data_IF_549592463350
#
_entry.id   IF_549592463350
#
_cell.length_a   1.000
_cell.length_b   1.000
_cell.length_c   1.000
_cell.angle_alpha   90.00
_cell.angle_beta   90.00
_cell.angle_gamma   90.00
#
_symmetry.space_group_name_H-M   'P 1'
#
loop_
_entity.id
_entity.type
_entity.pdbx_description
1 polymer ?
#
# COMPACT_ATOMS: atom_id res chain seq x y z
N UNK A 1 7.51 -7.54 -7.61
CA UNK A 1 8.40 -6.37 -7.53
C UNK A 1 8.92 -6.00 -8.79
N UNK A 2 8.84 -4.89 -9.43
CA UNK A 2 9.69 -4.52 -10.81
C UNK A 2 11.49 -4.07 -10.30
N UNK A 3 12.27 -4.12 -11.27
CA UNK A 3 13.46 -3.88 -10.90
C UNK A 3 14.02 -2.70 -10.89
N UNK A 4 13.16 -1.78 -10.91
CA UNK A 4 13.35 0.00 -11.13
C UNK A 4 12.57 0.36 -9.77
N UNK A 5 11.86 -0.26 -8.96
CA UNK A 5 10.84 -0.41 -7.47
C UNK A 5 12.10 0.57 -6.58
N UNK A 6 12.86 -0.22 -6.20
CA UNK A 6 13.60 -0.10 -5.13
C UNK A 6 14.45 1.57 -5.39
N UNK A 7 14.73 1.81 -6.38
CA UNK A 7 15.25 3.32 -7.01
C UNK A 7 14.66 4.13 -6.80
N UNK A 8 13.15 3.75 -7.78
CA UNK A 8 11.93 4.41 -7.61
C UNK A 8 11.53 5.15 -6.17
N UNK A 9 11.82 4.49 -5.42
CA UNK A 9 11.10 4.84 -3.70
C UNK A 9 11.96 5.51 -3.39
N UNK A 10 12.96 5.31 -3.50
CA UNK A 10 14.20 6.02 -2.23
C UNK A 10 14.18 8.01 -3.51
N UNK A 11 14.05 7.67 -4.88
CA UNK A 11 14.10 9.02 -5.69
C UNK A 11 12.99 9.86 -4.73
N UNK A 12 11.41 8.91 -4.62
CA UNK A 12 10.85 9.49 -4.04
C UNK A 12 10.17 10.28 -2.68
N UNK A 13 10.76 9.53 -2.00
CA UNK A 13 11.34 9.68 -0.45
C UNK A 13 12.56 10.96 -0.33
N UNK A 14 13.31 11.10 -0.95
CA UNK A 14 14.34 11.85 -1.26
C UNK A 14 13.91 13.51 -1.48
N UNK A 15 12.24 13.36 -2.16
CA UNK A 15 11.83 14.42 -2.23
C UNK A 15 12.03 15.66 -1.09
N UNK A 16 12.05 14.56 -0.29
CA UNK A 16 11.81 15.36 1.65
C UNK A 16 13.00 16.52 1.75
N UNK A 17 14.20 16.21 0.60
CA UNK A 17 15.31 17.31 1.25
C UNK A 17 15.31 18.70 0.55
N UNK A 18 14.25 18.39 -0.41
CA UNK A 18 13.60 19.73 -1.37
C UNK A 18 13.31 20.63 -0.18
N UNK A 19 11.64 19.59 0.32
CA UNK A 19 10.23 19.76 0.77
C UNK A 19 10.74 19.76 2.70
N UNK A 20 11.15 20.59 2.73
CA UNK A 20 10.87 20.21 4.69
C UNK A 20 9.33 20.18 5.17
N UNK A 21 9.35 19.42 6.12
CA UNK A 21 7.87 19.19 6.42
C UNK A 21 7.31 17.63 5.18
N UNK A 22 7.56 17.79 3.95
CA UNK A 22 7.04 16.80 3.25
C UNK A 22 7.15 15.36 3.99
N UNK A 23 5.65 14.73 3.83
CA UNK A 23 5.66 13.59 4.46
C UNK A 23 5.06 12.30 3.44
N UNK A 24 5.71 11.12 2.68
CA UNK A 24 5.84 10.26 2.15
C UNK A 24 5.37 8.23 2.70
N UNK A 25 4.18 8.49 1.72
CA UNK A 25 3.15 7.14 2.51
C UNK A 25 3.67 6.09 1.17
N UNK A 26 3.70 4.69 1.34
CA UNK A 26 3.87 3.88 0.60
C UNK A 26 1.60 2.95 1.07
N UNK A 27 1.22 3.37 -0.85
CA UNK A 27 -0.01 2.25 -0.09
C UNK A 27 0.45 1.15 -0.62
N UNK A 28 -0.89 0.01 -0.29
CA UNK A 28 -0.66 -1.21 -0.28
C UNK A 28 -2.22 -1.52 -0.39
N UNK A 29 -2.37 -1.58 -2.06
CA UNK A 29 -3.80 -2.31 -2.27
C UNK A 29 -4.07 -1.58 -3.31
N UNK A 30 -4.87 -1.02 -3.59
CA UNK A 30 -6.31 -0.76 -4.92
C UNK A 30 -6.82 -2.19 -5.70
N UNK A 31 -7.95 -1.72 -6.30
CA UNK A 31 -8.21 -2.30 -7.05
C UNK A 31 -7.90 -3.46 -7.59
N UNK A 32 -6.62 -3.36 -8.47
CA UNK A 32 -6.15 -4.59 -8.83
C UNK A 32 -5.49 -5.59 -8.12
N UNK A 33 -5.05 -5.29 -6.42
CA UNK A 33 -4.49 -6.37 -5.32
C UNK A 33 -5.77 -7.02 -4.99
N UNK A 34 -7.20 -7.07 -5.33
CA UNK A 34 -8.39 -8.05 -4.65
C UNK A 34 -8.39 -7.82 -3.08
N UNK A 35 -9.75 -8.12 -2.88
CA UNK A 35 -9.92 -7.60 -1.01
C UNK A 35 -9.59 -8.95 -0.80
N UNK A 36 -9.50 -10.34 -0.99
CA UNK A 36 -9.60 -11.46 -0.52
C UNK A 36 -7.88 -11.83 0.10
N UNK A 37 -6.99 -10.96 -0.52
CA UNK A 37 -5.40 -11.07 0.38
C UNK A 37 -5.54 -10.26 1.97
N UNK A 38 -6.22 -9.07 1.54
CA UNK A 38 -6.45 -8.20 2.89
C UNK A 38 -7.50 -8.81 4.23
N UNK A 39 -8.66 -9.90 3.69
CA UNK A 39 -9.36 -10.61 4.36
C UNK A 39 -8.01 -11.52 4.59
N UNK A 40 -7.41 -12.58 3.82
CA UNK A 40 -6.62 -13.46 5.00
C UNK A 40 -5.39 -12.46 5.75
N UNK A 41 -4.75 -11.78 5.08
CA UNK A 41 -3.49 -10.83 6.09
C UNK A 41 -4.71 -10.76 7.50
N UNK A 42 -5.94 -9.47 7.54
CA UNK A 42 -6.27 -9.93 9.06
C UNK A 42 -6.73 -10.98 9.40
N UNK A 43 -7.24 -11.82 9.10
CA UNK A 43 -8.20 -13.40 9.56
C UNK A 43 -7.33 -13.52 10.86
N UNK A 44 -5.86 -13.68 10.92
CA UNK A 44 -5.26 -13.86 12.41
C UNK A 44 -4.32 -12.82 13.09
N UNK A 45 -4.43 -13.08 14.52
CA UNK A 45 -3.38 -12.08 14.66
C UNK A 45 -1.99 -12.32 14.36
N UNK A 46 -1.62 -13.61 13.90
CA UNK A 46 -0.43 -14.02 13.62
C UNK A 46 -0.07 -13.51 12.39
N UNK A 47 -1.19 -13.53 11.18
CA UNK A 47 -1.03 -13.20 10.00
C UNK A 47 -1.20 -11.45 9.60
N UNK A 48 -1.65 -10.47 10.80
CA UNK A 48 -1.91 -9.26 11.12
C UNK A 48 -0.05 -9.14 11.41
N UNK A 49 0.50 -9.70 12.86
CA UNK A 49 1.64 -9.46 13.24
C UNK A 49 2.67 -9.59 12.23
N UNK A 50 2.90 -10.75 11.52
CA UNK A 50 3.33 -10.40 9.92
C UNK A 50 3.88 -9.30 9.22
N UNK A 51 2.20 -9.24 8.62
CA UNK A 51 2.11 -7.55 7.89
C UNK A 51 2.64 -6.90 8.64
N UNK A 52 2.30 -6.15 10.12
CA UNK A 52 2.57 -5.05 10.46
C UNK A 52 4.58 -5.19 10.56
N UNK A 53 4.98 -6.47 11.11
CA UNK A 53 6.42 -6.36 10.98
C UNK A 53 7.14 -6.05 9.58
N UNK A 54 6.78 -7.09 8.16
CA UNK A 54 7.08 -6.31 6.92
C UNK A 54 7.14 -5.04 6.99
N UNK A 55 5.52 -4.29 7.03
CA UNK A 55 5.38 -3.04 6.74
C UNK A 55 6.14 -2.16 7.11
N UNK A 56 7.03 -2.14 8.65
CA UNK A 56 7.28 -1.27 9.48
C UNK A 56 9.39 -1.37 9.10
N UNK A 57 9.58 -2.80 8.46
CA UNK A 57 10.61 -3.03 7.90
C UNK A 57 11.17 -1.90 6.23
N UNK A 58 9.59 -2.66 5.81
CA UNK A 58 9.66 -1.48 4.04
C UNK A 58 9.68 -0.02 4.34
N UNK A 59 9.09 0.58 5.14
CA UNK A 59 8.88 1.68 5.51
C UNK A 59 10.23 2.19 6.05
N UNK A 60 11.11 1.57 6.99
CA UNK A 60 12.62 1.61 7.63
C UNK A 60 13.65 1.68 6.23
N UNK A 61 13.15 1.15 5.63
CA UNK A 61 14.33 0.45 4.42
C UNK A 61 14.23 1.62 3.67
N UNK A 62 13.00 2.31 2.88
CA UNK A 62 12.95 3.32 1.77
C UNK A 62 12.79 4.18 2.37
N UNK A 63 12.34 5.05 3.44
CA UNK A 63 12.52 6.13 4.19
C UNK A 63 11.08 6.95 3.81
N UNK A 64 9.67 5.75 4.06
CA UNK A 64 8.64 6.56 3.83
C UNK A 64 8.43 6.66 5.31
N UNK A 65 7.55 7.39 5.37
CA UNK A 65 6.87 8.34 6.59
C UNK A 65 5.76 7.46 7.49
N UNK A 66 5.09 6.42 6.50
CA UNK A 66 4.21 5.66 6.77
C UNK A 66 3.54 4.85 5.87
N UNK A 67 2.36 3.93 6.22
CA UNK A 67 1.62 3.01 5.50
C UNK A 67 0.15 3.52 5.02
N UNK A 68 -0.21 3.15 3.57
CA UNK A 68 -1.53 3.75 3.65
C UNK A 68 -1.99 2.49 3.08
N UNK A 69 -3.04 1.96 3.68
CA UNK A 69 -4.23 0.58 3.29
C UNK A 69 -4.99 0.95 3.01
N UNK A 70 -5.04 0.42 1.19
CA UNK A 70 -6.39 1.16 0.35
C UNK A 70 -7.09 -0.62 -0.05
N UNK A 71 -7.68 -0.67 0.96
CA UNK A 71 -8.38 -2.62 1.05
C UNK A 71 -9.77 -1.78 0.41
N UNK A 72 -9.56 -2.42 -1.24
CA UNK A 72 -10.86 -1.73 -1.49
C UNK A 72 -11.89 -3.35 -1.43
N UNK A 73 -13.03 -3.22 -0.92
CA UNK A 73 -13.70 -4.58 -0.98
C UNK A 73 -14.89 -4.10 -2.27
N UNK A 74 -14.81 -5.03 -3.13
CA UNK A 74 -16.60 -5.10 -3.89
C UNK A 74 -17.56 -5.48 -3.29
N UNK A 75 -18.23 -4.22 -2.46
CA UNK A 75 -19.27 -4.32 -2.37
C UNK A 75 -20.28 -3.59 -3.64
N UNK A 76 -19.60 -3.70 -4.98
CA UNK A 76 -20.30 -3.28 -6.15
C UNK A 76 -21.02 -4.54 -6.52
N UNK A 77 -22.57 -4.59 -6.52
CA UNK A 77 -23.01 -5.26 -7.63
C UNK A 77 -22.66 -4.99 -9.02
N UNK A 78 -22.79 -6.43 -9.78
CA UNK A 78 -21.84 -5.75 -11.25
C UNK A 78 -23.02 -5.23 -12.21
N UNK A 79 -24.15 -4.93 -11.28
CA UNK A 79 -25.20 -4.19 -11.79
C UNK A 79 -24.63 -2.23 -12.10
N UNK A 80 -23.51 -1.77 -11.48
CA UNK A 80 -23.65 -0.74 -11.58
C UNK A 80 -22.06 -0.16 -12.60
N UNK A 81 -21.60 -1.04 -13.27
CA UNK A 81 -20.50 -0.75 -14.31
C UNK A 81 -21.08 -0.69 -15.51
N UNK A 82 -22.33 -0.21 -15.63
CA UNK A 82 -23.16 -0.28 -17.04
C UNK A 82 -23.68 0.87 -17.34
N UNK A 83 -23.27 2.04 -16.70
CA UNK A 83 -24.08 3.37 -16.68
C UNK A 83 -22.53 4.60 -16.65
N UNK A 84 -21.63 3.99 -17.19
CA UNK A 84 -20.94 4.87 -17.54
C UNK A 84 -20.21 4.70 -18.73
N UNK A 85 -20.61 3.94 -19.40
CA UNK A 85 -20.41 3.57 -21.35
C UNK A 85 -21.43 4.61 -22.34
#
# INVERSE_FOLDING_TARGET
MNDFDTQLYTKFTGLKVNFPGLKTYISVGGWAAGGQVFSDMVSTSANRQAFIDSALRFVKTYAFDGIDIDWECMLLNPAIHRLND
#
